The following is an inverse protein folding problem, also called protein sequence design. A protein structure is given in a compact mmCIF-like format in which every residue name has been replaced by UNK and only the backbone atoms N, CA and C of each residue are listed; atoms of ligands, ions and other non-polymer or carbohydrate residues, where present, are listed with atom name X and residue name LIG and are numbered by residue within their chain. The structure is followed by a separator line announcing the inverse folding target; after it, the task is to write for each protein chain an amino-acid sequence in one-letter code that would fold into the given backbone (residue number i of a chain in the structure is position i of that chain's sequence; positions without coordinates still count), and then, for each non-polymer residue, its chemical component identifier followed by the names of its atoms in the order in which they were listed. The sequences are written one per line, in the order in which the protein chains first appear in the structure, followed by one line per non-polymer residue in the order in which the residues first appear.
data_IF_498692779370
#
_entry.id   IF_498692779370
#
_cell.length_a   1.000
_cell.length_b   1.000
_cell.length_c   1.000
_cell.angle_alpha   90.00
_cell.angle_beta   90.00
_cell.angle_gamma   90.00
#
_symmetry.space_group_name_H-M   'P 1'
#
loop_
_entity.id
_entity.type
_entity.pdbx_description
1 polymer ?
#
# COMPACT_ATOMS: atom_id res chain seq x y z
N UNK A 1 -19.94 29.36 -4.75
CA UNK A 1 -18.71 28.67 -5.05
C UNK A 1 -17.98 28.88 -6.37
N UNK A 2 -16.60 29.19 -6.05
CA UNK A 2 -15.52 29.62 -6.51
C UNK A 2 -15.03 29.18 -7.77
N UNK A 3 -15.75 29.08 -9.19
CA UNK A 3 -15.45 28.79 -10.18
C UNK A 3 -13.54 28.13 -10.73
N UNK A 4 -12.88 29.22 -10.14
CA UNK A 4 -11.31 28.72 -9.93
C UNK A 4 -10.92 27.56 -8.59
N UNK A 5 -11.58 28.08 -7.77
CA UNK A 5 -11.38 26.94 -7.03
C UNK A 5 -11.75 25.28 -7.24
N UNK A 6 -13.10 25.42 -7.95
CA UNK A 6 -13.29 24.08 -8.33
C UNK A 6 -12.53 23.49 -9.49
N UNK A 7 -11.94 24.26 -10.68
CA UNK A 7 -10.93 24.12 -11.71
C UNK A 7 -9.40 23.33 -10.96
N UNK A 8 -9.07 24.25 -9.85
CA UNK A 8 -7.82 23.37 -9.15
C UNK A 8 -8.17 22.44 -8.53
N UNK A 9 -9.26 21.87 -7.86
CA UNK A 9 -9.34 21.03 -7.09
C UNK A 9 -9.38 19.25 -8.51
N UNK A 10 -10.08 19.75 -9.15
CA UNK A 10 -10.22 18.97 -10.45
C UNK A 10 -8.93 18.30 -11.53
N UNK A 11 -8.08 18.97 -11.17
CA UNK A 11 -6.96 18.84 -11.94
C UNK A 11 -6.05 18.15 -10.76
N UNK A 12 -6.01 18.35 -9.23
CA UNK A 12 -5.51 16.81 -8.05
C UNK A 12 -6.90 15.96 -8.65
N UNK A 13 -7.32 15.69 -8.50
CA UNK A 13 -8.70 14.77 -8.77
C UNK A 13 -7.94 13.96 -10.41
N UNK A 14 -7.55 14.59 -11.18
CA UNK A 14 -7.32 14.26 -12.55
C UNK A 14 -5.79 13.65 -12.63
N UNK A 15 -5.08 14.52 -11.96
CA UNK A 15 -4.16 13.75 -11.45
C UNK A 15 -3.65 12.32 -10.55
N UNK A 16 -4.28 12.23 -9.43
CA UNK A 16 -4.48 10.94 -8.87
C UNK A 16 -5.01 10.15 -9.77
N UNK A 17 -6.21 10.59 -10.28
CA UNK A 17 -6.72 9.30 -11.33
C UNK A 17 -5.74 8.79 -12.58
N UNK A 18 -4.95 9.62 -12.81
CA UNK A 18 -3.76 9.33 -13.42
C UNK A 18 -2.69 8.27 -13.31
N UNK A 19 -1.98 8.60 -12.05
CA UNK A 19 -1.44 7.79 -10.91
C UNK A 19 -2.22 6.27 -11.13
N UNK A 20 -3.44 6.51 -10.97
CA UNK A 20 -3.91 4.99 -10.63
C UNK A 20 -4.04 4.13 -11.92
N UNK A 21 -4.48 4.91 -13.05
CA UNK A 21 -4.36 4.35 -14.35
C UNK A 21 -2.89 4.16 -14.70
N UNK A 22 -1.90 4.65 -14.64
CA UNK A 22 -0.81 4.25 -14.50
C UNK A 22 -0.07 3.30 -13.86
N UNK A 23 -0.44 3.21 -12.79
CA UNK A 23 0.14 1.88 -11.96
C UNK A 23 -0.56 0.45 -12.39
N UNK A 24 -1.52 0.74 -12.83
CA UNK A 24 -2.43 -0.29 -13.07
C UNK A 24 -1.90 -1.28 -14.70
N UNK A 25 -1.63 0.42 -15.75
CA UNK A 25 -0.87 -0.09 -16.77
C UNK A 25 0.42 -0.75 -16.87
N UNK A 26 1.17 -0.51 -15.53
CA UNK A 26 2.77 -0.64 -15.22
C UNK A 26 2.62 -2.49 -14.57
N UNK A 27 1.55 -2.83 -13.99
CA UNK A 27 1.37 -4.13 -13.43
C UNK A 27 -0.06 -4.62 -14.25
N UNK A 28 -0.10 -4.45 -15.48
CA UNK A 28 -1.20 -4.79 -15.94
C UNK A 28 -1.26 -6.02 -16.73
N UNK A 29 0.12 -7.09 -16.27
CA UNK A 29 0.01 -8.64 -15.81
C UNK A 29 -0.96 -8.97 -14.76
N UNK A 30 -0.99 -8.45 -13.65
CA UNK A 30 -2.02 -8.17 -13.05
C UNK A 30 -3.56 -8.83 -12.99
N UNK A 31 -3.56 -7.90 -14.38
CA UNK A 31 -5.36 -7.78 -14.45
C UNK A 31 -5.49 -9.31 -15.07
N UNK A 32 -4.93 -10.11 -15.76
CA UNK A 32 -4.56 -11.70 -16.48
C UNK A 32 -4.43 -12.71 -14.97
N UNK A 33 -4.41 -12.12 -14.16
CA UNK A 33 -4.53 -12.72 -12.99
C UNK A 33 -3.18 -13.56 -12.47
N UNK A 34 -2.13 -12.77 -13.49
CA UNK A 34 -0.41 -13.40 -13.04
C UNK A 34 0.02 -13.23 -11.70
N UNK A 35 0.17 -13.70 -10.78
CA UNK A 35 0.92 -12.81 -9.52
C UNK A 35 2.68 -12.64 -9.87
N UNK A 36 3.25 -11.62 -9.19
CA UNK A 36 4.32 -11.54 -8.88
C UNK A 36 5.18 -12.16 -8.24
N UNK A 37 6.23 -12.74 -8.37
CA UNK A 37 7.29 -13.68 -7.95
C UNK A 37 8.32 -12.96 -7.43
N UNK A 38 8.41 -13.39 -6.24
CA UNK A 38 9.68 -12.15 -5.34
C UNK A 38 10.11 -14.05 -4.56
N UNK A 39 11.24 -13.34 -4.56
CA UNK A 39 12.10 -14.60 -3.58
C UNK A 39 11.75 -14.18 -1.77
N UNK A 40 11.39 -12.94 -1.54
CA UNK A 40 11.10 -12.12 -0.33
C UNK A 40 9.74 -12.24 0.75
N UNK A 41 8.92 -12.60 -0.88
CA UNK A 41 7.25 -12.71 -0.77
C UNK A 41 7.12 -13.96 0.10
N UNK A 42 8.09 -15.26 -0.83
CA UNK A 42 7.91 -16.50 -0.45
C UNK A 42 8.16 -16.89 1.24
N UNK A 43 9.73 -16.13 1.30
CA UNK A 43 10.67 -16.18 2.49
C UNK A 43 9.25 -15.46 3.95
N UNK A 44 8.53 -14.10 3.71
CA UNK A 44 7.65 -13.70 4.32
C UNK A 44 6.54 -14.43 4.67
N UNK A 45 5.79 -15.28 3.33
CA UNK A 45 4.56 -16.03 3.99
C UNK A 45 4.98 -17.59 4.56
N UNK A 46 6.59 -17.78 4.45
CA UNK A 46 7.19 -19.11 5.69
C UNK A 46 7.18 -18.46 6.97
N UNK A 47 7.83 -17.21 6.96
CA UNK A 47 8.35 -17.06 7.89
C UNK A 47 6.60 -16.52 9.30
N UNK A 48 5.74 -16.08 8.50
CA UNK A 48 4.07 -15.03 8.85
C UNK A 48 3.73 -16.73 9.24
N UNK A 49 3.76 -17.84 8.60
CA UNK A 49 2.78 -18.88 8.66
C UNK A 49 2.66 -19.12 10.30
N UNK A 50 3.21 -19.24 10.73
CA UNK A 50 2.42 -19.69 12.34
C UNK A 50 1.97 -18.05 13.12
N UNK A 51 2.28 -17.31 12.86
CA UNK A 51 1.17 -16.16 13.02
C UNK A 51 -0.19 -16.16 12.36
N UNK A 52 -0.38 -16.81 11.02
CA UNK A 52 -2.07 -17.28 10.53
C UNK A 52 -2.12 -18.19 10.94
N UNK A 53 -1.80 -19.48 11.39
CA UNK A 53 -2.08 -20.36 12.01
C UNK A 53 -2.58 -19.96 13.16
N UNK A 54 -2.32 -19.19 14.09
CA UNK A 54 -2.55 -18.87 15.61
C UNK A 54 -3.57 -18.26 15.15
N UNK A 55 -3.90 -17.11 14.69
CA UNK A 55 -4.92 -16.34 14.47
C UNK A 55 -6.09 -17.62 13.94
N UNK A 56 -6.30 -18.14 13.01
CA UNK A 56 -6.73 -19.08 12.74
C UNK A 56 -7.60 -20.36 14.00
N UNK A 57 -6.20 -20.72 14.69
CA UNK A 57 -7.25 -21.42 15.70
C UNK A 57 -7.45 -20.57 17.16
N UNK A 58 -6.31 -19.70 17.49
CA UNK A 58 -6.99 -19.21 19.16
C UNK A 58 -7.86 -17.51 18.80
N UNK A 59 -7.68 -17.31 17.61
CA UNK A 59 -8.03 -15.59 17.82
C UNK A 59 -7.48 -14.52 18.72
N UNK A 60 -6.14 -14.91 18.44
CA UNK A 60 -5.52 -14.12 19.86
C UNK A 60 -3.95 -13.92 18.64
N UNK A 61 -3.19 -12.35 18.98
CA UNK A 61 -2.75 -12.24 17.99
C UNK A 61 -1.48 -12.76 18.65
N UNK A 62 0.04 -13.16 17.86
CA UNK A 62 1.41 -13.73 18.52
C UNK A 62 1.95 -12.44 18.38
N UNK A 63 2.96 -12.05 19.47
CA UNK A 63 3.77 -11.20 19.62
C UNK A 63 5.39 -11.74 18.92
N UNK A 64 5.46 -13.09 19.09
CA UNK A 64 7.24 -13.68 19.29
C UNK A 64 6.58 -14.91 18.31
N UNK A 65 7.59 -15.39 17.65
CA UNK A 65 7.25 -16.95 16.97
C UNK A 65 8.76 -17.76 17.12
N UNK A 66 8.67 -18.77 16.99
CA UNK A 66 9.93 -19.91 17.14
C UNK A 66 10.60 -20.30 16.05
N UNK A 67 9.65 -20.41 14.76
CA UNK A 67 9.79 -21.14 13.70
C UNK A 67 10.62 -20.27 12.95
N UNK A 68 11.42 -19.36 12.83
CA UNK A 68 12.27 -18.60 12.28
C UNK A 68 13.23 -17.85 13.15
N UNK A 69 14.46 -18.05 12.50
CA UNK A 69 16.17 -17.84 13.12
C UNK A 69 16.12 -18.12 15.05
N UNK A 70 15.36 -18.81 15.36
CA UNK A 70 15.78 -19.41 16.97
C UNK A 70 14.40 -18.75 17.27
N UNK A 71 13.39 -18.21 17.20
CA UNK A 71 12.88 -17.18 17.53
C UNK A 71 13.21 -15.51 17.65
N UNK A 72 12.26 -14.90 17.08
CA UNK A 72 11.74 -13.27 16.36
C UNK A 72 10.69 -12.92 17.04
N UNK A 73 10.46 -11.41 16.94
CA UNK A 73 9.20 -10.99 16.98
C UNK A 73 8.67 -10.14 16.15
N UNK A 74 7.48 -10.74 15.73
CA UNK A 74 6.46 -10.58 15.12
C UNK A 74 5.96 -9.35 14.08
N UNK A 75 6.75 -8.25 14.59
CA UNK A 75 6.03 -6.87 14.25
C UNK A 75 6.51 -6.52 13.12
N UNK A 76 7.58 -7.29 12.91
CA UNK A 76 8.13 -7.12 10.85
C UNK A 76 7.91 -8.23 10.46
N UNK A 77 6.79 -8.63 10.52
CA UNK A 77 5.88 -9.87 10.19
C UNK A 77 4.76 -9.77 9.94
N UNK A 78 4.46 -8.89 10.08
CA UNK A 78 2.59 -8.22 10.04
C UNK A 78 2.16 -8.18 11.56
N UNK A 79 2.13 -8.60 12.21
CA UNK A 79 1.82 -8.22 13.51
C UNK A 79 0.44 -7.13 13.50
N UNK A 80 -0.49 -7.47 14.12
CA UNK A 80 -1.57 -6.43 14.14
C UNK A 80 -1.32 -6.03 15.79
N UNK A 81 -1.54 -4.79 15.36
CA UNK A 81 -1.50 -3.45 16.72
C UNK A 81 -3.04 -2.97 16.43
N UNK A 82 -3.58 -2.89 17.85
CA UNK A 82 -4.86 -2.73 18.28
C UNK A 82 -4.80 -0.63 18.02
N UNK A 83 -3.50 -0.36 17.95
CA UNK A 83 -3.42 1.50 17.62
C UNK A 83 -2.98 1.67 16.19
N UNK A 84 -3.05 0.76 15.35
CA UNK A 84 -2.59 0.88 13.79
C UNK A 84 -3.70 2.03 13.14
N UNK A 85 -2.99 3.59 13.32
CA UNK A 85 -3.68 4.76 12.66
C UNK A 85 -3.31 4.56 11.70
N UNK A 86 -2.45 3.97 10.91
CA UNK A 86 -2.57 3.80 9.28
C UNK A 86 -3.57 3.14 8.34
N UNK A 87 -3.83 1.92 9.42
CA UNK A 87 -4.62 0.97 8.92
C UNK A 87 -5.76 1.39 7.91
N UNK A 88 -6.61 2.26 8.36
CA UNK A 88 -8.01 2.99 7.40
C UNK A 88 -7.16 3.70 6.74
N UNK A 89 -6.24 4.03 6.30
CA UNK A 89 -5.78 4.63 4.78
C UNK A 89 -5.48 3.41 3.85
N UNK A 90 -5.33 1.97 4.31
CA UNK A 90 -4.61 1.26 3.29
C UNK A 90 -5.98 0.83 3.02
N UNK A 91 -7.89 0.81 3.98
CA UNK A 91 -8.42 0.32 3.31
C UNK A 91 -9.42 1.17 2.17
N UNK A 92 -8.96 2.10 2.68
CA UNK A 92 -9.02 3.31 1.42
C UNK A 92 -8.91 3.02 0.07
N UNK A 93 -8.11 2.63 -0.14
CA UNK A 93 -7.68 1.72 -1.55
C UNK A 93 -7.12 0.91 -1.88
N UNK A 94 -7.91 -0.03 -1.35
CA UNK A 94 -8.09 -1.59 -1.20
C UNK A 94 -8.88 -1.94 -2.53
N UNK A 95 -9.01 -0.96 -3.03
CA UNK A 95 -9.88 -1.13 -4.95
C UNK A 95 -8.95 -1.71 -5.77
N UNK A 96 -7.19 -0.90 -5.69
CA UNK A 96 -6.62 -1.15 -6.22
C UNK A 96 -5.43 -2.35 -6.08
N UNK A 97 -5.40 -3.52 -6.91
CA UNK A 97 -4.56 -4.94 -6.26
C UNK A 97 -3.38 -4.80 -5.79
N UNK A 98 -2.77 -5.07 -5.16
CA UNK A 98 -1.00 -5.24 -4.80
C UNK A 98 -0.74 -5.71 -6.08
N UNK A 99 1.06 -5.41 -6.38
CA UNK A 99 1.65 -4.21 -5.92
C UNK A 99 0.99 -2.88 -6.83
N UNK A 100 0.27 -2.58 -7.30
CA UNK A 100 -0.34 -1.29 -8.35
C UNK A 100 -0.57 -0.64 -7.12
N UNK A 101 -1.27 -1.10 -6.15
CA UNK A 101 -1.68 0.04 -5.06
C UNK A 101 -0.35 0.98 -4.41
N UNK A 102 0.87 0.18 -4.21
CA UNK A 102 1.84 0.48 -3.51
C UNK A 102 2.42 1.72 -4.86
N UNK A 103 2.37 1.17 -5.45
CA UNK A 103 3.28 2.06 -6.79
C UNK A 103 2.33 3.75 -7.14
N UNK A 104 1.08 3.34 -6.89
CA UNK A 104 -0.04 4.45 -6.90
C UNK A 104 0.10 5.56 -5.69
N UNK A 105 0.60 4.95 -4.38
CA UNK A 105 0.40 5.67 -3.26
C UNK A 105 2.01 6.13 -3.17
N UNK A 106 3.15 5.39 -4.04
CA UNK A 106 4.31 6.27 -4.00
C UNK A 106 3.85 7.46 -4.67
N UNK A 107 3.44 7.41 -5.90
CA UNK A 107 3.18 8.34 -6.77
C UNK A 107 2.04 9.81 -6.27
N UNK A 108 1.43 9.13 -5.68
CA UNK A 108 0.37 9.93 -4.75
C UNK A 108 0.94 10.90 -4.10
N UNK A 109 1.90 10.13 -2.81
CA UNK A 109 2.38 11.07 -1.49
C UNK A 109 3.27 11.96 -1.89
N UNK A 110 3.86 11.37 -2.83
CA UNK A 110 5.38 12.30 -3.66
C UNK A 110 4.58 13.30 -4.12
N UNK A 111 3.76 13.52 -5.12
CA UNK A 111 2.99 14.83 -5.50
C UNK A 111 2.17 16.01 -4.54
N UNK A 112 1.77 15.33 -3.23
CA UNK A 112 1.56 15.47 -2.36
C UNK A 112 2.40 16.27 -1.98
N UNK A 113 3.47 15.68 -1.66
CA UNK A 113 5.13 16.23 -0.62
C UNK A 113 5.54 17.31 -1.74
N UNK A 114 5.46 17.43 -2.87
CA UNK A 114 6.01 18.83 -3.98
C UNK A 114 5.36 19.80 -4.04
N UNK A 115 3.70 19.41 -3.83
CA UNK A 115 2.63 20.78 -3.83
C UNK A 115 2.68 21.09 -2.27
N UNK A 116 3.00 20.53 -1.00
CA UNK A 116 3.42 21.29 0.10
C UNK A 116 4.62 21.94 0.28
N UNK A 117 5.86 21.33 -1.24
CA UNK A 117 6.64 22.64 -1.07
C UNK A 117 6.34 23.66 -2.25
N UNK A 118 5.31 23.86 -2.21
CA UNK A 118 4.77 24.82 -3.36
C UNK A 118 5.72 24.45 -4.92
N UNK A 119 5.99 23.26 -5.50
CA UNK A 119 6.20 22.97 -6.51
C UNK A 119 5.21 23.05 -7.63
N UNK A 120 5.33 23.82 -8.33
CA UNK A 120 4.13 23.95 -9.66
C UNK A 120 3.68 22.74 -10.11
N UNK A 121 2.34 22.35 -10.10
CA UNK A 121 1.74 21.16 -10.29
C UNK A 121 2.02 20.72 -11.60
N UNK A 122 2.35 21.48 -12.73
CA UNK A 122 2.76 21.08 -13.51
C UNK A 122 4.27 20.38 -14.27
N UNK A 123 5.12 20.90 -12.94
CA UNK A 123 6.53 20.04 -12.46
C UNK A 123 6.46 18.62 -11.98
N UNK A 124 5.23 18.92 -10.88
CA UNK A 124 4.91 17.77 -9.56
C UNK A 124 4.31 16.50 -10.35
N UNK A 125 3.80 16.65 -12.10
CA UNK A 125 3.32 15.58 -12.19
C UNK A 125 4.42 14.74 -13.08
N UNK A 126 5.60 15.03 -13.25
CA UNK A 126 6.27 14.38 -13.80
C UNK A 126 7.26 13.94 -13.25
#
# INVERSE_FOLDING_TARGET
MNKVLIRKSLIHLYTAIGFAVLSMIFYSPLLDGKKLYQSDINQYEAMSREIQENRENISDEVYWIDNAFGGMPTFQLGAKFAYDILSPFHLLFRFIPRPAHTLFLYLLTMYILLMVLKVPWRIAIL
#
